data_IF_565278947112
#
_entry.id   IF_565278947112
#
_cell.length_a   1.000
_cell.length_b   1.000
_cell.length_c   1.000
_cell.angle_alpha   90.00
_cell.angle_beta   90.00
_cell.angle_gamma   90.00
#
_symmetry.space_group_name_H-M   'P 1'
#
loop_
_entity.id
_entity.type
_entity.pdbx_description
1 polymer ?
#
# COMPACT_ATOMS: atom_id res chain seq x y z
N UNK A 1 -6.22 -13.08 25.78
CA UNK A 1 -5.51 -13.71 24.53
C UNK A 1 -4.96 -13.28 23.15
N UNK A 2 -4.39 -13.23 22.55
CA UNK A 2 -4.33 -12.23 21.42
C UNK A 2 -4.81 -13.22 20.19
N UNK A 3 -5.77 -12.59 19.65
CA UNK A 3 -6.62 -13.95 18.68
C UNK A 3 -6.11 -13.94 17.53
N UNK A 4 -5.41 -13.49 16.67
CA UNK A 4 -4.00 -13.52 15.46
C UNK A 4 -3.45 -12.06 15.19
N UNK A 5 -2.64 -12.16 14.90
CA UNK A 5 -1.68 -10.64 14.45
C UNK A 5 -2.29 -10.54 12.80
N UNK A 6 -3.29 -9.06 12.39
CA UNK A 6 -3.39 -8.92 10.84
C UNK A 6 -2.41 -8.62 9.91
N UNK A 7 -2.17 -9.10 8.94
CA UNK A 7 -1.36 -8.54 7.57
C UNK A 7 -1.66 -7.20 7.24
N UNK A 8 -3.12 -7.28 7.29
CA UNK A 8 -4.16 -6.64 6.58
C UNK A 8 -4.95 -5.96 7.65
N UNK A 9 -4.55 -4.28 8.03
CA UNK A 9 -4.70 -3.49 8.99
C UNK A 9 -5.85 -1.98 8.82
N UNK A 10 -6.53 -1.69 10.29
CA UNK A 10 -6.72 -0.57 9.84
C UNK A 10 -6.16 0.54 10.16
N UNK A 11 -5.84 1.29 9.22
CA UNK A 11 -4.58 2.91 9.62
C UNK A 11 -5.61 3.19 10.48
N UNK A 12 -4.97 3.59 12.17
CA UNK A 12 -5.75 5.00 13.13
C UNK A 12 -5.57 6.42 12.60
N UNK A 13 -3.96 6.80 11.57
CA UNK A 13 -3.69 7.88 11.48
C UNK A 13 -2.91 7.87 10.12
N UNK A 14 -3.18 9.06 9.01
CA UNK A 14 -2.23 9.29 8.39
C UNK A 14 -2.23 10.76 8.01
N UNK A 15 -0.90 10.59 7.03
CA UNK A 15 -0.56 12.22 6.23
C UNK A 15 -1.30 12.26 4.90
N UNK A 16 -2.05 13.17 4.36
CA UNK A 16 -2.35 13.79 2.97
C UNK A 16 -1.73 15.46 3.13
N UNK A 17 -0.75 15.38 2.20
CA UNK A 17 -0.37 16.28 1.89
C UNK A 17 0.61 17.37 3.83
N UNK A 18 0.49 18.34 3.55
CA UNK A 18 0.77 18.63 4.76
C UNK A 18 -0.37 18.57 6.31
N UNK A 19 -1.26 17.66 6.23
CA UNK A 19 -2.70 17.50 6.69
C UNK A 19 -2.48 16.38 7.24
N UNK A 20 -2.67 15.99 8.71
CA UNK A 20 -2.38 14.80 9.24
C UNK A 20 -4.13 14.68 9.27
N UNK A 21 -4.66 13.53 8.96
CA UNK A 21 -6.30 13.06 9.15
C UNK A 21 -6.14 11.95 10.30
N UNK A 22 -6.61 12.48 11.15
CA UNK A 22 -7.12 11.50 12.16
C UNK A 22 -8.39 11.16 12.20
N UNK A 23 -9.43 10.06 12.01
CA UNK A 23 -10.80 10.01 12.45
C UNK A 23 -11.08 8.93 13.51
N UNK A 24 -11.68 8.81 14.12
CA UNK A 24 -11.88 7.80 15.51
C UNK A 24 -12.55 6.79 14.38
N UNK A 25 -12.34 5.66 15.61
CA UNK A 25 -13.25 4.41 14.69
C UNK A 25 -14.58 4.60 15.14
N UNK A 26 -15.27 5.32 15.39
CA UNK A 26 -16.65 5.41 15.88
C UNK A 26 -17.20 6.21 14.54
N UNK A 27 -16.41 7.17 13.75
CA UNK A 27 -17.04 7.66 13.24
C UNK A 27 -17.81 7.14 11.73
N UNK A 28 -19.20 7.45 11.21
CA UNK A 28 -20.22 6.91 10.58
C UNK A 28 -19.02 6.27 9.44
N UNK A 29 -18.28 6.67 9.12
CA UNK A 29 -16.62 5.62 8.02
C UNK A 29 -16.22 5.16 8.90
N UNK A 30 -16.04 4.77 9.91
CA UNK A 30 -14.98 3.96 10.89
C UNK A 30 -13.73 4.16 10.28
N UNK A 31 -12.50 4.52 10.84
CA UNK A 31 -11.08 4.74 10.23
C UNK A 31 -11.09 5.50 9.48
N UNK A 32 -9.59 6.32 9.28
CA UNK A 32 -9.42 6.69 7.96
C UNK A 32 -9.46 5.71 6.16
N UNK A 33 -10.78 6.26 5.68
CA UNK A 33 -10.69 5.82 4.27
C UNK A 33 -9.81 6.70 3.39
N UNK A 34 -9.10 5.94 2.47
CA UNK A 34 -8.16 6.74 1.55
C UNK A 34 -9.27 6.71 0.52
N UNK A 35 -9.30 7.88 0.07
CA UNK A 35 -10.52 8.46 -1.24
C UNK A 35 -9.45 9.50 -2.21
N UNK A 36 -9.61 9.36 -3.29
CA UNK A 36 -8.70 10.31 -4.26
C UNK A 36 -7.26 9.69 -5.02
N UNK A 37 -7.32 10.42 -5.52
CA UNK A 37 -5.65 10.11 -6.33
C UNK A 37 -4.70 10.24 -4.80
N UNK A 38 -4.01 9.42 -5.25
CA UNK A 38 -2.51 9.38 -4.35
C UNK A 38 -1.49 8.71 -4.93
N UNK A 39 -0.11 9.47 -4.96
CA UNK A 39 1.41 9.08 -5.44
C UNK A 39 1.78 8.21 -5.12
N UNK A 40 2.39 7.42 -5.93
CA UNK A 40 3.02 5.87 -5.84
C UNK A 40 4.76 6.64 -6.62
N UNK A 41 5.07 5.48 -5.62
CA UNK A 41 7.03 5.38 -6.75
C UNK A 41 6.99 3.61 -6.82
N UNK A 42 7.51 3.54 -8.20
CA UNK A 42 7.45 1.73 -8.41
C UNK A 42 8.99 1.69 -8.33
N UNK A 43 9.23 0.65 -8.80
CA UNK A 43 10.19 0.02 -8.27
C UNK A 43 10.81 0.01 -10.11
N UNK A 44 11.97 0.78 -10.28
CA UNK A 44 12.52 0.44 -11.73
C UNK A 44 12.98 -0.96 -11.95
N UNK A 45 12.54 -1.21 -13.41
CA UNK A 45 12.72 -2.39 -13.70
C UNK A 45 11.56 -3.58 -13.20
N UNK A 46 10.50 -2.87 -12.37
CA UNK A 46 9.53 -4.13 -12.48
C UNK A 46 8.16 -3.73 -13.44
N UNK A 47 8.03 -4.75 -13.42
CA UNK A 47 6.54 -5.01 -14.38
C UNK A 47 5.52 -3.90 -14.41
N UNK A 48 5.03 -3.58 -13.14
CA UNK A 48 4.37 -2.30 -13.16
C UNK A 48 4.99 -0.92 -13.91
N UNK A 49 6.19 -0.70 -13.30
CA UNK A 49 7.27 0.48 -14.43
C UNK A 49 7.18 0.13 -15.52
N UNK A 50 7.35 -0.76 -16.07
CA UNK A 50 7.25 -0.89 -17.51
C UNK A 50 6.15 -0.93 -18.43
N UNK A 51 4.89 -1.21 -17.77
CA UNK A 51 3.25 -1.42 -18.46
C UNK A 51 3.02 0.05 -17.99
N UNK A 52 3.28 0.90 -17.67
CA UNK A 52 3.05 2.55 -16.81
C UNK A 52 4.22 3.11 -18.09
N UNK A 53 5.58 3.09 -18.12
CA UNK A 53 6.82 3.64 -18.53
C UNK A 53 7.38 4.70 -17.79
N UNK A 54 7.06 4.47 -16.78
CA UNK A 54 7.62 5.54 -15.70
C UNK A 54 7.69 4.85 -14.01
N UNK A 55 8.29 5.60 -13.48
CA UNK A 55 8.18 5.15 -12.13
C UNK A 55 7.73 5.97 -10.90
N UNK A 56 7.17 7.13 -11.85
CA UNK A 56 5.90 7.82 -10.77
C UNK A 56 4.76 7.84 -11.14
N UNK A 57 3.74 7.58 -10.65
CA UNK A 57 2.04 7.24 -11.30
C UNK A 57 1.03 8.05 -9.57
N UNK A 58 0.60 8.81 -10.09
CA UNK A 58 -0.47 8.51 -8.98
C UNK A 58 -2.00 7.75 -9.48
N UNK A 59 -3.01 7.48 -8.43
CA UNK A 59 -3.86 6.20 -8.69
C UNK A 59 -5.35 6.59 -7.75
N UNK A 60 -6.02 6.39 -7.98
CA UNK A 60 -7.42 6.70 -7.13
C UNK A 60 -7.73 5.13 -6.63
N UNK A 61 -7.44 5.94 -5.14
CA UNK A 61 -7.87 5.22 -3.77
C UNK A 61 -9.00 5.05 -3.45
N UNK A 62 -9.94 3.74 -2.94
CA UNK A 62 -11.22 3.77 -2.08
C UNK A 62 -11.29 2.71 -1.67
N UNK A 63 -9.88 2.86 -0.80
CA UNK A 63 -10.49 1.61 0.52
C UNK A 63 -9.48 2.53 2.37
N UNK A 64 -9.50 1.47 3.23
CA UNK A 64 -9.41 1.68 4.11
C UNK A 64 -8.59 0.63 4.85
N UNK A 65 -8.29 -0.40 4.83
CA UNK A 65 -7.08 -1.07 4.94
C UNK A 65 -6.34 -1.25 4.29
N UNK A 66 -4.75 -1.33 4.72
CA UNK A 66 -3.38 -1.19 4.67
C UNK A 66 -3.09 -2.28 4.91
N UNK A 67 -1.56 -3.06 4.05
CA UNK A 67 -0.84 -4.05 4.27
C UNK A 67 0.22 -3.36 5.67
N UNK A 68 0.07 -4.54 6.75
CA UNK A 68 1.26 -4.06 7.17
C UNK A 68 2.74 -4.41 7.03
N UNK A 69 3.36 -2.91 6.92
CA UNK A 69 4.85 -3.22 6.44
C UNK A 69 6.23 -4.20 7.21
N UNK A 70 5.44 -4.06 8.59
CA UNK A 70 6.18 -5.32 9.64
C UNK A 70 6.23 -6.73 9.21
N UNK A 71 5.54 -7.16 7.84
CA UNK A 71 5.64 -8.31 7.25
C UNK A 71 6.33 -8.26 5.91
N UNK A 72 6.90 -7.03 5.43
CA UNK A 72 7.30 -7.04 4.26
C UNK A 72 8.48 -7.89 3.77
N UNK A 73 9.42 -8.15 4.73
CA UNK A 73 10.72 -9.22 4.71
C UNK A 73 10.28 -10.50 4.86
N UNK A 74 9.06 -10.67 5.17
CA UNK A 74 8.37 -12.21 5.66
C UNK A 74 7.75 -12.36 4.17
N UNK A 75 6.72 -11.65 3.56
CA UNK A 75 6.17 -11.78 2.22
C UNK A 75 7.51 -11.66 1.05
N UNK A 76 8.66 -10.71 1.18
CA UNK A 76 9.47 -10.90 0.25
C UNK A 76 10.24 -12.09 -0.23
N UNK A 77 10.45 -13.08 0.79
CA UNK A 77 11.20 -14.19 1.58
C UNK A 77 10.08 -15.36 0.60
N UNK A 78 8.86 -15.31 0.50
CA UNK A 78 7.91 -16.04 0.55
C UNK A 78 7.93 -15.71 -0.96
N UNK A 79 8.39 -14.75 -1.78
CA UNK A 79 8.49 -14.01 -3.39
C UNK A 79 7.70 -13.39 -4.32
N UNK A 80 7.13 -12.66 -3.38
CA UNK A 80 6.45 -11.46 -3.48
C UNK A 80 7.07 -10.44 -3.21
N UNK A 81 7.01 -9.28 -4.14
CA UNK A 81 7.89 -8.08 -4.72
C UNK A 81 6.98 -6.89 -4.24
N UNK A 82 7.46 -5.79 -3.24
CA UNK A 82 6.64 -4.83 -2.99
C UNK A 82 7.35 -3.50 -4.32
N UNK A 83 6.35 -3.87 -5.52
CA UNK A 83 6.84 -2.91 -6.61
C UNK A 83 6.19 -1.67 -6.78
N UNK A 84 5.15 -0.86 -5.78
CA UNK A 84 5.05 0.24 -5.93
C UNK A 84 4.83 0.34 -4.53
N UNK A 85 5.24 1.66 -4.13
CA UNK A 85 5.22 2.00 -2.33
C UNK A 85 5.05 3.59 -2.65
N UNK A 86 4.30 4.01 -1.80
CA UNK A 86 4.15 5.67 -0.98
C UNK A 86 5.48 6.39 -1.45
N UNK A 87 5.47 7.64 -1.64
CA UNK A 87 6.54 8.12 -1.92
C UNK A 87 7.32 8.61 -0.46
N UNK A 88 6.56 8.14 0.38
CA UNK A 88 7.62 8.55 2.07
C UNK A 88 7.91 6.71 2.20
N UNK A 89 7.64 6.12 1.33
CA UNK A 89 7.91 4.32 1.55
C UNK A 89 7.40 3.48 2.70
N UNK A 90 6.48 4.26 3.23
CA UNK A 90 5.46 4.04 4.39
C UNK A 90 4.70 2.78 3.97
N UNK A 91 3.52 2.72 2.98
CA UNK A 91 2.71 2.16 1.96
C UNK A 91 2.62 1.54 1.46
N UNK A 92 2.63 0.34 1.61
CA UNK A 92 2.59 -0.53 0.22
C UNK A 92 1.30 -0.31 -0.83
N UNK A 93 1.60 -0.20 -2.54
CA UNK A 93 0.73 0.51 -3.26
C UNK A 93 0.11 -0.56 -4.13
N UNK A 94 1.60 -1.28 -4.66
CA UNK A 94 2.00 -2.36 -5.39
C UNK A 94 2.59 -3.11 -5.22
N UNK A 95 1.82 -4.70 -5.70
CA UNK A 95 3.07 -5.81 -5.58
C UNK A 95 2.50 -6.73 -6.81
N UNK A 96 3.98 -7.63 -6.46
CA UNK A 96 4.68 -8.35 -7.78
C UNK A 96 4.58 -9.43 -7.48
N UNK A 97 4.54 -10.83 -8.10
CA UNK A 97 4.83 -12.03 -8.16
C UNK A 97 6.30 -12.55 -8.83
N UNK A 98 7.51 -13.09 -8.69
CA UNK A 98 8.65 -12.93 -9.00
C UNK A 98 8.60 -14.04 -10.20
N UNK A 99 8.05 -14.88 -9.45
CA UNK A 99 7.89 -16.05 -10.31
C UNK A 99 6.57 -16.75 -11.19
N UNK A 100 5.72 -15.44 -11.66
CA UNK A 100 4.36 -16.09 -12.38
C UNK A 100 4.72 -15.00 -13.94
N UNK A 101 4.25 -15.81 -14.63
CA UNK A 101 4.23 -14.54 -15.90
C UNK A 101 3.92 -13.15 -16.06
N UNK A 102 2.30 -13.64 -15.30
CA UNK A 102 2.05 -11.76 -15.05
C UNK A 102 0.91 -12.26 -13.66
N UNK A 103 1.73 -11.09 -12.94
CA UNK A 103 0.84 -11.27 -11.35
C UNK A 103 1.15 -9.53 -10.69
N UNK A 104 0.47 -8.95 -10.86
CA UNK A 104 0.47 -7.63 -10.27
C UNK A 104 -1.02 -7.71 -9.62
N UNK A 105 -0.93 -6.92 -8.34
CA UNK A 105 -1.96 -6.62 -7.32
C UNK A 105 -1.58 -5.21 -6.57
#
# INVERSE_FOLDING_TARGET
KKRFEPVVYHLKEWVQGNHKVARKVDDDKGGTMRLGAYDATLVEGSRVAEAYGTTTIDERHRHRYEVDIAYKEQLEKAGLKFSGMSPDGKLPEIVEWSDHPWFIG
#
